data_IF_535872882055
#
_entry.id   IF_535872882055
#
_cell.length_a   1.000
_cell.length_b   1.000
_cell.length_c   1.000
_cell.angle_alpha   90.00
_cell.angle_beta   90.00
_cell.angle_gamma   90.00
#
_symmetry.space_group_name_H-M   'P 1'
#
loop_
_entity.id
_entity.type
_entity.pdbx_description
1 polymer ?
#
# COMPACT_ATOMS: atom_id res chain seq x y z
N UNK A 1 -3.13 46.45 -17.01
CA UNK A 1 -2.03 45.36 -16.65
C UNK A 1 -2.46 44.65 -15.53
N UNK A 2 -2.47 45.50 -13.89
CA UNK A 2 -2.35 45.53 -12.90
C UNK A 2 -3.52 44.76 -12.81
N UNK A 3 -4.92 45.08 -12.94
CA UNK A 3 -6.43 44.50 -12.59
C UNK A 3 -6.18 42.62 -13.07
N UNK A 4 -5.58 42.15 -14.12
CA UNK A 4 -4.70 40.68 -14.00
C UNK A 4 -4.34 40.30 -12.75
N UNK A 5 -3.54 40.62 -12.29
CA UNK A 5 -3.14 40.38 -11.20
C UNK A 5 -4.11 39.82 -10.32
N UNK A 6 -5.35 40.54 -10.25
CA UNK A 6 -6.36 40.38 -9.16
C UNK A 6 -7.09 39.48 -9.06
N UNK A 7 -6.68 38.27 -10.32
CA UNK A 7 -7.20 36.81 -10.26
C UNK A 7 -6.46 35.97 -9.68
N UNK A 8 -5.08 36.29 -9.30
CA UNK A 8 -4.58 35.28 -8.31
C UNK A 8 -5.18 35.28 -6.96
N UNK A 9 -5.85 36.22 -6.43
CA UNK A 9 -6.32 36.25 -5.42
C UNK A 9 -8.38 35.27 -5.44
N UNK A 10 -8.23 34.84 -6.48
CA UNK A 10 -8.88 33.36 -7.19
C UNK A 10 -8.67 31.94 -6.40
N UNK A 11 -7.22 32.29 -6.01
CA UNK A 11 -6.22 31.13 -5.23
C UNK A 11 -7.06 31.33 -3.01
N UNK A 12 -7.64 32.06 -2.85
CA UNK A 12 -8.38 32.68 -1.72
C UNK A 12 -9.64 32.01 -1.66
N UNK A 13 -10.02 31.42 -2.37
CA UNK A 13 -11.45 30.85 -3.08
C UNK A 13 -10.73 29.64 -2.44
N UNK A 14 -9.52 28.90 -2.54
CA UNK A 14 -8.88 27.53 -1.94
C UNK A 14 -9.80 27.08 -0.89
N UNK A 15 -9.58 28.49 0.15
CA UNK A 15 -10.07 28.40 1.60
C UNK A 15 -10.96 28.02 1.88
N UNK A 16 -12.28 27.76 1.05
CA UNK A 16 -13.64 27.47 1.09
C UNK A 16 -13.52 26.00 0.97
N UNK A 17 -12.75 25.49 0.03
CA UNK A 17 -12.60 24.36 -0.43
C UNK A 17 -11.52 23.51 0.92
N UNK A 18 -11.25 24.16 1.43
CA UNK A 18 -10.45 23.76 3.02
C UNK A 18 -11.44 23.30 3.84
N UNK A 19 -12.29 24.49 4.37
CA UNK A 19 -13.84 23.93 5.01
C UNK A 19 -14.27 22.66 4.79
N UNK A 20 -14.18 22.75 3.30
CA UNK A 20 -14.83 20.66 2.88
C UNK A 20 -13.52 19.85 3.15
N UNK A 21 -12.67 19.98 3.28
CA UNK A 21 -11.52 19.20 3.49
C UNK A 21 -11.24 18.48 4.60
N UNK A 22 -12.12 19.63 5.94
CA UNK A 22 -12.16 18.87 7.04
C UNK A 22 -12.86 17.41 7.09
N UNK A 23 -13.54 17.67 6.44
CA UNK A 23 -14.48 16.08 5.82
C UNK A 23 -13.88 15.04 5.66
N UNK A 24 -12.53 15.36 4.70
CA UNK A 24 -11.78 14.08 4.10
C UNK A 24 -10.86 13.99 5.06
N UNK A 25 -10.35 15.08 5.89
CA UNK A 25 -9.35 14.75 7.35
C UNK A 25 -10.24 14.36 8.21
N UNK A 26 -11.26 14.02 8.45
CA UNK A 26 -12.11 13.43 9.53
C UNK A 26 -12.05 12.21 9.11
N UNK A 27 -12.57 11.54 7.89
CA UNK A 27 -12.46 10.62 7.07
C UNK A 27 -11.40 9.55 7.45
N UNK A 28 -10.34 10.25 7.09
CA UNK A 28 -8.57 9.89 7.26
C UNK A 28 -8.46 9.43 9.08
N UNK A 29 -9.07 10.15 9.56
CA UNK A 29 -9.00 10.31 11.29
C UNK A 29 -9.62 9.38 11.60
N UNK A 30 -10.98 9.18 11.32
CA UNK A 30 -11.35 7.25 11.41
C UNK A 30 -11.40 6.69 11.28
N UNK A 31 -10.66 6.69 9.50
CA UNK A 31 -10.66 5.32 8.93
C UNK A 31 -9.10 4.83 9.89
N UNK A 32 -8.44 5.86 10.59
CA UNK A 32 -6.80 5.10 10.75
C UNK A 32 -6.72 3.69 11.69
N UNK A 33 -8.00 3.58 12.42
CA UNK A 33 -7.61 2.00 12.81
C UNK A 33 -7.53 1.01 11.73
N UNK A 34 -8.55 1.49 11.08
CA UNK A 34 -9.02 -0.07 9.66
C UNK A 34 -7.47 0.13 8.85
N UNK A 35 -7.34 1.18 8.29
CA UNK A 35 -5.89 1.12 7.50
C UNK A 35 -4.43 0.73 8.42
N UNK A 36 -4.33 0.96 9.89
CA UNK A 36 -3.30 0.38 10.73
C UNK A 36 -3.53 -1.04 10.73
N UNK A 37 -5.05 -1.45 11.15
CA UNK A 37 -4.77 -2.97 10.73
C UNK A 37 -4.60 -3.46 9.71
N UNK A 38 -4.66 -3.18 8.16
CA UNK A 38 -4.42 -3.29 7.20
C UNK A 38 -3.01 -3.50 6.92
N UNK A 39 -2.70 -2.45 7.43
CA UNK A 39 -0.81 -2.23 7.07
C UNK A 39 -0.06 -3.29 7.86
N UNK A 40 -0.89 -3.66 9.47
CA UNK A 40 -0.10 -4.77 10.42
C UNK A 40 0.06 -6.25 9.49
N UNK A 41 -1.35 -6.18 9.19
CA UNK A 41 -1.76 -7.84 8.26
C UNK A 41 -0.90 -7.71 7.19
N UNK A 42 -0.36 -6.87 6.05
CA UNK A 42 0.44 -6.68 5.20
C UNK A 42 1.96 -6.87 5.60
N UNK A 43 2.37 -6.47 6.92
CA UNK A 43 3.40 -6.43 7.08
C UNK A 43 4.17 -7.94 7.57
N UNK A 44 2.84 -8.39 8.26
CA UNK A 44 2.72 -9.73 8.95
C UNK A 44 2.74 -11.39 7.70
N UNK A 45 2.11 -10.53 6.61
CA UNK A 45 2.23 -11.68 5.58
C UNK A 45 2.92 -11.40 4.78
N UNK A 46 4.02 -10.05 4.74
CA UNK A 46 5.35 -10.15 4.22
C UNK A 46 6.61 -11.05 5.04
N UNK A 47 6.55 -11.00 6.42
CA UNK A 47 7.52 -11.28 7.38
C UNK A 47 7.50 -12.88 6.95
N UNK A 48 6.18 -13.12 7.25
CA UNK A 48 6.08 -15.07 6.98
C UNK A 48 6.65 -15.26 5.58
N UNK A 49 5.93 -14.59 4.35
CA UNK A 49 6.77 -15.10 2.99
C UNK A 49 8.31 -14.76 2.97
N UNK A 50 8.72 -13.62 3.63
CA UNK A 50 9.91 -13.89 3.08
C UNK A 50 10.97 -14.22 4.09
N UNK A 51 10.73 -14.76 5.34
CA UNK A 51 10.98 -15.65 6.29
C UNK A 51 11.08 -17.19 5.59
N UNK A 52 9.84 -17.82 4.82
CA UNK A 52 9.48 -18.89 3.54
C UNK A 52 10.93 -18.77 2.87
N UNK A 53 10.70 -17.78 2.23
CA UNK A 53 11.75 -17.56 0.73
C UNK A 53 12.93 -17.68 0.72
N UNK A 54 13.32 -17.27 2.18
CA UNK A 54 14.82 -17.56 2.70
C UNK A 54 15.11 -18.65 2.98
N UNK A 55 14.25 -19.59 3.42
CA UNK A 55 14.49 -20.76 3.80
C UNK A 55 14.48 -21.87 2.96
N UNK A 56 13.31 -21.44 1.68
CA UNK A 56 13.37 -22.44 0.62
C UNK A 56 14.77 -22.43 -0.60
N UNK A 57 14.67 -20.88 -0.85
CA UNK A 57 15.81 -20.59 -1.85
C UNK A 57 16.69 -20.03 -1.32
N UNK A 58 17.03 -19.95 -0.24
CA UNK A 58 18.52 -19.40 0.58
C UNK A 58 19.02 -18.71 0.10
N UNK A 59 20.74 -18.17 0.13
CA UNK A 59 21.68 -17.55 -0.35
C UNK A 59 22.31 -17.74 -1.59
N UNK A 60 21.89 -18.81 -2.37
CA UNK A 60 22.23 -19.28 -3.47
C UNK A 60 21.55 -18.57 -4.40
N UNK A 61 20.02 -18.11 -4.43
CA UNK A 61 19.26 -17.27 -5.24
C UNK A 61 19.04 -15.96 -5.14
N UNK A 62 19.85 -15.52 -3.89
CA UNK A 62 20.02 -13.90 -3.67
C UNK A 62 19.28 -13.61 -2.52
N UNK A 63 18.26 -14.52 -1.92
CA UNK A 63 17.84 -14.64 -0.67
C UNK A 63 18.64 -14.72 0.82
N UNK A 64 19.31 -13.91 0.66
CA UNK A 64 21.29 -13.37 1.83
C UNK A 64 20.65 -13.52 3.05
N UNK A 65 19.45 -13.13 3.01
CA UNK A 65 18.98 -12.54 4.32
C UNK A 65 17.41 -12.12 4.91
N UNK A 66 17.00 -12.40 6.03
CA UNK A 66 15.54 -11.91 6.53
C UNK A 66 15.24 -10.97 5.90
N UNK A 67 15.62 -9.71 6.19
CA UNK A 67 15.68 -8.30 5.76
C UNK A 67 15.29 -8.21 4.18
N UNK A 68 16.51 -8.61 3.73
CA UNK A 68 16.55 -9.21 1.65
C UNK A 68 15.24 -10.20 1.42
N UNK A 69 14.73 -10.66 1.66
CA UNK A 69 13.87 -11.66 1.52
C UNK A 69 11.97 -10.93 1.89
N UNK A 70 11.91 -10.32 2.61
CA UNK A 70 11.32 -9.53 3.26
C UNK A 70 10.78 -8.19 2.00
N UNK A 71 12.03 -7.75 1.77
CA UNK A 71 12.15 -6.61 0.29
C UNK A 71 11.53 -7.27 -0.57
N UNK A 72 12.30 -8.55 -0.90
CA UNK A 72 11.39 -9.52 -2.38
C UNK A 72 9.92 -9.03 -1.53
N UNK A 73 9.13 -9.67 -0.79
CA UNK A 73 7.93 -10.26 -0.54
C UNK A 73 6.72 -8.52 -0.42
N UNK A 74 7.71 -7.59 0.19
CA UNK A 74 7.05 -6.41 -0.38
C UNK A 74 7.01 -5.73 -1.21
N UNK A 75 8.07 -6.07 -2.79
CA UNK A 75 8.09 -5.56 -4.06
C UNK A 75 6.87 -6.59 -4.80
N UNK A 76 7.08 -7.66 -4.00
CA UNK A 76 5.80 -8.68 -4.94
C UNK A 76 4.64 -8.86 -4.61
N UNK A 77 3.77 -8.12 -3.31
CA UNK A 77 3.05 -7.99 -2.52
C UNK A 77 2.00 -6.92 -3.12
N UNK A 78 3.19 -5.52 -3.46
CA UNK A 78 2.82 -4.18 -4.05
C UNK A 78 2.40 -4.49 -5.58
N UNK A 79 2.73 -6.00 -6.16
CA UNK A 79 2.95 -5.62 -7.91
C UNK A 79 3.96 -4.97 -8.26
N UNK A 80 5.26 -4.07 -7.53
CA UNK A 80 6.34 -3.54 -8.56
C UNK A 80 7.00 -4.63 -9.09
N UNK A 81 7.20 -5.53 -8.68
CA UNK A 81 7.83 -6.88 -9.38
C UNK A 81 9.47 -6.25 -10.03
N UNK A 82 9.98 -5.68 -9.07
CA UNK A 82 11.52 -5.28 -9.88
C UNK A 82 12.36 -6.05 -10.17
N UNK A 83 11.99 -7.84 -10.37
CA UNK A 83 12.94 -8.53 -10.59
C UNK A 83 14.30 -8.68 -10.28
N UNK A 84 14.72 -8.23 -9.26
CA UNK A 84 16.20 -8.77 -8.80
C UNK A 84 16.36 -9.22 -8.07
N UNK A 85 15.67 -9.71 -7.43
CA UNK A 85 15.36 -11.09 -6.32
C UNK A 85 13.95 -12.30 -7.49
N UNK A 86 14.73 -12.81 -7.63
CA UNK A 86 13.39 -14.22 -8.26
C UNK A 86 13.53 -15.05 -7.30
N UNK A 87 12.35 -16.23 -6.93
CA UNK A 87 12.46 -17.84 -7.00
C UNK A 87 12.55 -18.56 -7.61
N UNK A 88 14.09 -19.42 -7.74
CA UNK A 88 14.17 -19.88 -8.72
C UNK A 88 13.79 -21.73 -8.91
N UNK A 89 13.04 -22.06 -7.66
CA UNK A 89 12.92 -23.42 -7.01
C UNK A 89 11.38 -23.39 -7.72
N UNK A 90 11.12 -24.68 -7.52
CA UNK A 90 9.22 -24.81 -7.99
C UNK A 90 8.44 -24.41 -7.10
N UNK A 91 9.19 -24.94 -5.81
CA UNK A 91 8.61 -24.82 -4.73
C UNK A 91 8.06 -23.40 -4.42
N UNK A 92 9.36 -22.76 -4.41
CA UNK A 92 9.38 -21.03 -4.58
C UNK A 92 8.92 -20.20 -5.14
N UNK A 93 8.45 -20.82 -6.58
CA UNK A 93 7.40 -20.07 -7.46
C UNK A 93 6.36 -20.55 -7.37
N UNK A 94 5.96 -21.60 -6.45
CA UNK A 94 4.24 -21.67 -6.01
C UNK A 94 3.82 -20.92 -4.70
N UNK A 95 4.92 -21.27 -4.35
CA UNK A 95 4.74 -19.55 -2.91
C UNK A 95 4.61 -18.29 -3.69
N UNK A 96 5.30 -17.77 -4.50
CA UNK A 96 5.67 -16.51 -5.08
C UNK A 96 3.65 -16.46 -5.83
N UNK A 97 3.35 -17.47 -6.66
CA UNK A 97 2.24 -17.71 -7.41
C UNK A 97 1.14 -17.36 -6.30
N UNK A 98 0.96 -17.80 -5.05
CA UNK A 98 -0.26 -17.43 -4.23
C UNK A 98 0.35 -16.05 -3.38
N UNK A 99 1.17 -15.94 -3.14
CA UNK A 99 1.50 -14.64 -2.36
C UNK A 99 1.19 -13.34 -3.52
N UNK A 100 1.28 -13.74 -4.82
CA UNK A 100 0.58 -12.63 -6.18
C UNK A 100 -0.40 -12.20 -5.64
N UNK A 101 -1.53 -13.96 -5.97
CA UNK A 101 -3.13 -14.01 -5.58
C UNK A 101 -3.46 -13.57 -4.28
N UNK A 102 -2.57 -13.31 -3.09
CA UNK A 102 -2.93 -12.72 -2.27
C UNK A 102 -2.73 -11.02 -2.09
N UNK A 103 -1.66 -10.59 -2.57
CA UNK A 103 -1.26 -9.38 -2.72
C UNK A 103 -2.17 -8.67 -3.60
N UNK A 104 -3.08 -8.79 -5.16
CA UNK A 104 -4.09 -8.66 -5.71
C UNK A 104 -5.25 -8.59 -4.86
N UNK A 105 -5.78 -9.12 -3.89
CA UNK A 105 -6.84 -8.60 -2.83
C UNK A 105 -6.70 -7.97 -2.48
N UNK A 106 -5.18 -8.13 -1.84
CA UNK A 106 -5.07 -6.60 -0.52
C UNK A 106 -5.58 -5.40 -1.11
N UNK A 107 -5.11 -5.16 -2.45
CA UNK A 107 -5.07 -3.94 -3.06
C UNK A 107 -6.61 -3.31 -3.16
N UNK A 108 -7.89 -4.32 -3.04
CA UNK A 108 -9.13 -3.99 -2.40
C UNK A 108 -9.94 -3.32 -1.16
N UNK A 109 -8.70 -3.03 -0.62
CA UNK A 109 -9.01 -3.26 1.23
C UNK A 109 -8.83 -1.68 1.22
N UNK A 110 -7.99 -0.68 1.42
CA UNK A 110 -7.89 0.75 1.39
C UNK A 110 -9.11 1.09 0.75
N UNK A 111 -9.10 0.65 -0.64
CA UNK A 111 -10.39 1.37 -1.57
C UNK A 111 -11.29 1.32 -0.83
N UNK A 112 -12.03 -0.02 -0.17
CA UNK A 112 -12.93 -0.67 0.03
C UNK A 112 -13.07 0.13 1.74
N UNK A 113 -12.27 0.53 2.48
CA UNK A 113 -11.98 1.60 4.01
C UNK A 113 -12.47 2.94 3.24
N UNK A 114 -11.90 3.57 2.43
CA UNK A 114 -11.74 4.71 2.21
C UNK A 114 -13.06 5.28 1.60
N UNK A 115 -14.03 4.39 0.41
CA UNK A 115 -15.12 4.59 0.43
C UNK A 115 -16.00 4.54 1.17
N UNK A 116 -16.08 3.34 2.00
CA UNK A 116 -17.23 3.03 3.08
C UNK A 116 -17.16 4.11 4.13
N UNK A 117 -16.04 4.99 3.90
CA UNK A 117 -15.97 6.17 5.22
C UNK A 117 -16.29 7.27 4.60
N UNK A 118 -16.33 7.46 3.59
CA UNK A 118 -16.77 7.90 2.51
C UNK A 118 -18.17 8.56 2.74
N UNK A 119 -18.88 7.21 2.18
CA UNK A 119 -20.12 7.40 2.00
C UNK A 119 -21.04 7.55 3.84
N UNK A 120 -19.84 7.34 4.49
CA UNK A 120 -20.51 7.54 6.24
C UNK A 120 -20.05 9.05 6.24
N UNK A 121 -19.46 10.04 5.95
CA UNK A 121 -19.58 11.39 6.34
C UNK A 121 -20.48 12.09 5.79
N UNK A 122 -20.73 11.24 3.66
CA UNK A 122 -21.44 12.42 3.22
C UNK A 122 -23.47 11.82 3.78
N UNK A 123 -23.20 11.05 4.39
CA UNK A 123 -24.64 11.15 5.39
C UNK A 123 -24.78 11.77 6.50
#
# INVERSE_FOLDING_TARGET
RALRILRVFRILKLTRYIEESGVLMESLWRSRRKVLLFLFTVITITIIAGTMMYVIEGPNHGFTSIPSSMYWAVVTMATVGFGDIVPQTVLGRFVTSVLILIGYSIIAVPTGIYTAELANTMR
#
